data_IF_594059994076
#
_entry.id   IF_594059994076
#
_cell.length_a   1.000
_cell.length_b   1.000
_cell.length_c   1.000
_cell.angle_alpha   90.00
_cell.angle_beta   90.00
_cell.angle_gamma   90.00
#
_symmetry.space_group_name_H-M   'P 1'
#
loop_
_entity.id
_entity.type
_entity.pdbx_description
1 polymer ?
#
# COMPACT_ATOMS: atom_id res chain seq x y z
N UNK A 1 -29.20 65.99 -23.74
CA UNK A 1 -29.50 64.21 -22.52
C UNK A 1 -29.22 63.41 -23.44
N UNK A 2 -28.06 62.44 -22.99
CA UNK A 2 -26.99 61.52 -24.00
C UNK A 2 -27.41 60.38 -24.40
N UNK A 3 -28.64 59.83 -24.54
CA UNK A 3 -29.22 59.06 -24.71
C UNK A 3 -28.23 57.50 -24.70
N UNK A 4 -27.43 58.13 -26.30
CA UNK A 4 -26.01 57.60 -26.75
C UNK A 4 -25.17 57.18 -25.05
N UNK A 5 -25.08 57.78 -24.46
CA UNK A 5 -23.63 57.77 -23.62
C UNK A 5 -24.29 56.60 -22.61
N UNK A 6 -25.45 56.79 -21.97
CA UNK A 6 -26.15 55.84 -21.47
C UNK A 6 -26.36 54.19 -22.03
N UNK A 7 -26.79 54.08 -23.11
CA UNK A 7 -26.55 52.55 -24.20
C UNK A 7 -25.49 52.37 -23.82
N UNK A 8 -24.25 53.30 -24.15
CA UNK A 8 -23.07 52.50 -24.43
C UNK A 8 -22.32 52.02 -22.89
N UNK A 9 -22.73 52.86 -21.73
CA UNK A 9 -22.07 52.41 -20.59
C UNK A 9 -22.65 51.22 -20.66
N UNK A 10 -24.17 51.09 -20.55
CA UNK A 10 -25.27 49.96 -20.16
C UNK A 10 -24.38 48.39 -20.98
N UNK A 11 -24.27 49.05 -22.40
CA UNK A 11 -23.61 47.68 -23.13
C UNK A 11 -22.09 47.27 -22.81
N UNK A 12 -21.15 48.70 -22.04
CA UNK A 12 -19.94 48.52 -21.95
C UNK A 12 -19.79 47.40 -20.33
N UNK A 13 -21.29 47.87 -19.70
CA UNK A 13 -21.23 47.13 -18.40
C UNK A 13 -21.37 45.84 -18.48
N UNK A 14 -22.35 45.47 -19.88
CA UNK A 14 -23.22 44.09 -19.70
C UNK A 14 -21.69 43.37 -20.32
N UNK A 15 -21.11 43.52 -21.32
CA UNK A 15 -19.41 42.73 -21.65
C UNK A 15 -19.04 42.69 -20.67
N UNK A 16 -18.50 43.50 -19.82
CA UNK A 16 -17.54 43.17 -18.81
C UNK A 16 -18.11 42.26 -17.95
N UNK A 17 -19.76 42.45 -17.41
CA UNK A 17 -19.73 41.46 -16.17
C UNK A 17 -20.34 40.59 -16.70
N UNK A 18 -20.71 40.32 -18.40
CA UNK A 18 -21.45 39.09 -18.78
C UNK A 18 -20.10 37.97 -19.36
N UNK A 19 -19.59 38.70 -20.53
CA UNK A 19 -18.79 37.94 -21.55
C UNK A 19 -17.61 37.70 -20.26
N UNK A 20 -16.84 38.55 -19.55
CA UNK A 20 -15.41 38.17 -19.22
C UNK A 20 -15.76 37.94 -17.95
N UNK A 21 -16.83 38.26 -17.07
CA UNK A 21 -16.57 37.38 -16.14
C UNK A 21 -17.05 36.07 -16.26
N UNK A 22 -18.01 35.31 -17.14
CA UNK A 22 -18.32 34.08 -17.78
C UNK A 22 -17.36 33.40 -18.34
N UNK A 23 -16.21 34.22 -18.61
CA UNK A 23 -14.95 33.49 -19.44
C UNK A 23 -14.07 33.08 -18.53
N UNK A 24 -13.47 34.05 -17.81
CA UNK A 24 -12.67 34.27 -16.55
C UNK A 24 -13.53 32.87 -15.33
N UNK A 25 -15.06 32.11 -15.36
CA UNK A 25 -15.33 31.24 -14.23
C UNK A 25 -15.41 29.96 -15.09
N UNK A 26 -15.54 30.08 -16.37
CA UNK A 26 -15.19 28.56 -17.14
C UNK A 26 -13.47 28.54 -17.02
N UNK A 27 -12.84 29.61 -17.35
CA UNK A 27 -11.14 28.90 -17.12
C UNK A 27 -11.07 28.58 -15.84
N UNK A 28 -11.54 28.86 -14.85
CA UNK A 28 -11.27 28.55 -13.70
C UNK A 28 -12.00 27.09 -13.18
N UNK A 29 -13.40 26.95 -13.86
CA UNK A 29 -14.29 26.22 -13.00
C UNK A 29 -13.28 24.60 -14.37
N UNK A 30 -12.64 25.06 -15.19
CA UNK A 30 -12.02 23.94 -16.48
C UNK A 30 -10.75 23.92 -15.69
N UNK A 31 -9.61 24.46 -14.93
CA UNK A 31 -8.34 24.14 -14.07
C UNK A 31 -9.39 23.66 -12.78
N UNK A 32 -10.19 23.91 -11.94
CA UNK A 32 -10.01 23.48 -10.72
C UNK A 32 -10.72 21.77 -10.82
N UNK A 33 -11.39 21.52 -12.09
CA UNK A 33 -12.21 20.09 -12.19
C UNK A 33 -10.92 19.68 -12.67
N UNK A 34 -10.16 19.93 -13.33
CA UNK A 34 -8.30 19.66 -13.85
C UNK A 34 -7.72 18.66 -12.63
N UNK A 35 -7.50 19.68 -11.68
CA UNK A 35 -7.11 19.49 -10.14
C UNK A 35 -7.79 18.22 -9.48
N UNK A 36 -9.07 18.46 -9.67
CA UNK A 36 -9.92 17.76 -8.89
C UNK A 36 -9.83 16.07 -9.69
N UNK A 37 -9.81 16.27 -10.52
CA UNK A 37 -9.71 14.96 -11.19
C UNK A 37 -8.61 14.13 -10.87
N UNK A 38 -7.06 15.21 -11.02
CA UNK A 38 -6.36 14.39 -10.58
C UNK A 38 -5.73 14.16 -9.12
N UNK A 39 -6.96 14.88 -8.44
CA UNK A 39 -6.85 14.39 -6.92
C UNK A 39 -7.07 13.21 -6.87
N UNK A 40 -8.28 12.53 -7.34
CA UNK A 40 -9.52 11.79 -6.80
C UNK A 40 -8.53 10.60 -8.05
N UNK A 41 -7.77 10.75 -8.52
CA UNK A 41 -7.17 9.33 -9.59
C UNK A 41 -5.68 9.25 -8.13
N UNK A 42 -4.93 10.15 -7.28
CA UNK A 42 -4.01 9.93 -6.89
C UNK A 42 -4.30 9.57 -5.80
N UNK A 43 -5.98 9.81 -5.08
CA UNK A 43 -6.48 8.78 -4.15
C UNK A 43 -6.54 7.56 -4.28
N UNK A 44 -7.20 7.27 -5.87
CA UNK A 44 -7.37 5.78 -5.80
C UNK A 44 -6.01 5.04 -6.19
N UNK A 45 -5.48 5.56 -6.22
CA UNK A 45 -4.21 4.63 -6.37
C UNK A 45 -3.24 4.42 -4.82
N UNK A 46 -2.86 5.25 -4.28
CA UNK A 46 -2.85 5.53 -2.92
C UNK A 46 -3.66 4.15 -2.60
N UNK A 47 -5.11 4.22 -2.52
CA UNK A 47 -5.55 3.21 -1.87
C UNK A 47 -6.04 1.84 -2.33
N UNK A 48 -5.50 1.90 -3.61
CA UNK A 48 -4.70 0.60 -4.17
C UNK A 48 -3.69 0.05 -3.76
N UNK A 49 -2.72 0.88 -3.33
CA UNK A 49 -1.43 0.79 -2.83
C UNK A 49 -1.53 0.25 -0.85
N UNK A 50 -2.40 0.65 -0.50
CA UNK A 50 -2.95 0.20 0.76
C UNK A 50 -3.42 -1.03 1.33
N UNK A 51 -4.69 -1.35 0.06
CA UNK A 51 -4.88 -2.72 0.10
C UNK A 51 -3.87 -3.83 -0.30
N UNK A 52 -2.70 -3.28 -1.13
CA UNK A 52 -2.02 -4.12 -1.51
C UNK A 52 -1.03 -4.31 -0.69
N UNK A 53 -0.35 -3.68 0.38
CA UNK A 53 0.14 -4.03 1.14
C UNK A 53 -0.56 -4.32 2.54
N UNK A 54 -1.62 -4.04 2.95
CA UNK A 54 -2.36 -4.93 4.36
C UNK A 54 -3.12 -6.40 3.98
N UNK A 55 -3.38 -6.81 2.44
CA UNK A 55 -3.79 -7.94 2.20
C UNK A 55 -2.41 -9.10 1.99
N UNK A 56 -1.27 -7.86 1.28
CA UNK A 56 0.17 -9.03 1.48
C UNK A 56 0.47 -9.28 2.74
N UNK A 57 0.80 -8.56 3.67
CA UNK A 57 0.80 -8.69 4.97
C UNK A 57 0.24 -9.64 5.96
N UNK A 58 -1.38 -9.70 5.42
CA UNK A 58 -1.96 -10.70 6.25
C UNK A 58 -1.70 -11.88 6.10
N UNK A 59 -1.47 -12.34 4.35
CA UNK A 59 -0.95 -13.27 3.55
C UNK A 59 0.34 -14.36 4.05
N UNK A 60 1.34 -13.15 4.03
CA UNK A 60 2.39 -13.33 4.70
C UNK A 60 2.48 -13.68 6.36
N UNK A 61 1.55 -12.92 6.78
CA UNK A 61 1.71 -12.78 8.38
C UNK A 61 0.86 -14.33 8.79
N UNK A 62 -0.29 -14.53 8.13
CA UNK A 62 -1.04 -16.03 8.17
C UNK A 62 -0.23 -17.02 7.98
N UNK A 63 0.78 -17.22 6.52
CA UNK A 63 1.39 -18.25 6.26
C UNK A 63 2.59 -18.55 7.57
N UNK A 64 3.40 -17.56 7.77
CA UNK A 64 4.23 -17.55 8.78
C UNK A 64 3.78 -17.97 10.32
N UNK A 65 2.61 -17.53 10.80
CA UNK A 65 2.15 -18.00 11.74
C UNK A 65 1.52 -19.38 11.99
N UNK A 66 1.04 -20.12 10.59
CA UNK A 66 0.49 -20.98 10.64
C UNK A 66 1.88 -22.21 10.53
N UNK A 67 2.56 -21.76 9.70
CA UNK A 67 4.18 -22.79 9.86
C UNK A 67 4.67 -22.91 11.25
N UNK A 68 4.99 -21.94 11.87
CA UNK A 68 4.88 -21.57 13.18
C UNK A 68 4.20 -22.52 14.50
N UNK A 69 3.74 -22.81 14.23
CA UNK A 69 2.08 -23.19 15.00
C UNK A 69 1.71 -24.91 14.52
N UNK A 70 2.63 -25.45 13.45
CA UNK A 70 3.03 -26.73 12.89
C UNK A 70 4.06 -27.04 13.58
N UNK A 71 5.54 -26.54 13.52
CA UNK A 71 6.39 -27.08 14.11
C UNK A 71 6.39 -27.06 15.76
N UNK A 72 5.31 -25.98 15.71
CA UNK A 72 5.05 -26.30 17.44
C UNK A 72 4.56 -27.42 18.34
N UNK A 73 3.43 -27.96 17.25
CA UNK A 73 3.07 -29.01 16.90
C UNK A 73 3.53 -30.15 17.19
N UNK A 74 4.17 -30.53 16.23
CA UNK A 74 5.21 -31.32 15.95
C UNK A 74 6.20 -31.78 16.71
N UNK A 75 6.56 -30.61 17.86
CA UNK A 75 7.50 -30.56 18.72
C UNK A 75 6.64 -31.27 20.23
N UNK A 76 5.44 -31.23 20.45
CA UNK A 76 4.73 -31.68 21.28
C UNK A 76 4.55 -33.00 21.17
N UNK A 77 4.62 -33.32 20.01
CA UNK A 77 3.70 -34.87 20.05
C UNK A 77 2.67 -35.59 20.12
N UNK A 78 1.91 -34.52 20.21
CA UNK A 78 0.04 -34.94 20.46
C UNK A 78 -0.29 -35.13 19.08
N UNK A 79 -0.84 -36.43 18.86
CA UNK A 79 -1.19 -36.68 17.18
C UNK A 79 -2.38 -35.85 16.70
N UNK A 80 -3.54 -35.28 17.91
CA UNK A 80 -4.21 -34.85 17.43
C UNK A 80 -3.98 -33.52 17.50
N UNK A 81 -3.36 -32.49 18.41
CA UNK A 81 -2.68 -31.29 17.80
C UNK A 81 -1.83 -30.97 16.87
N UNK A 82 -1.04 -32.69 16.58
CA UNK A 82 -0.46 -32.11 15.32
C UNK A 82 -1.25 -31.96 13.95
N UNK A 83 -2.02 -33.03 14.06
CA UNK A 83 -3.56 -32.79 12.90
C UNK A 83 -4.09 -31.57 12.55
N UNK A 84 -4.30 -31.17 13.58
CA UNK A 84 -5.48 -29.75 13.38
C UNK A 84 -4.63 -28.57 13.22
N UNK A 85 -3.37 -28.57 13.36
CA UNK A 85 -2.01 -27.43 13.14
C UNK A 85 -1.66 -27.57 12.01
N UNK A 86 -1.55 -29.43 11.66
CA UNK A 86 -1.00 -29.40 9.71
C UNK A 86 -2.59 -29.28 9.16
N UNK A 87 -3.56 -29.34 9.21
CA UNK A 87 -4.81 -29.21 8.15
C UNK A 87 -4.41 -27.63 8.00
N UNK A 88 -4.71 -26.79 9.29
CA UNK A 88 -4.34 -25.56 8.93
C UNK A 88 -3.26 -24.46 8.33
N UNK A 89 -2.13 -25.38 8.43
CA UNK A 89 -0.87 -24.92 8.03
C UNK A 89 -1.60 -25.58 6.34
N UNK A 90 -1.19 -26.70 5.51
CA UNK A 90 -1.79 -26.94 4.04
C UNK A 90 -2.58 -25.77 3.65
N UNK A 91 -3.88 -25.53 4.31
CA UNK A 91 -4.62 -24.50 3.94
C UNK A 91 -3.89 -23.27 3.96
N UNK A 92 -2.89 -22.94 4.50
CA UNK A 92 -2.16 -21.73 4.45
C UNK A 92 -1.38 -21.71 3.35
N UNK A 93 -0.94 -22.78 3.19
CA UNK A 93 0.03 -22.96 1.96
C UNK A 93 -0.64 -22.94 0.39
N UNK A 94 -1.99 -23.28 0.80
CA UNK A 94 -2.66 -23.69 -0.81
C UNK A 94 -2.82 -22.12 -0.51
N UNK A 95 -3.76 -21.22 0.11
CA UNK A 95 -3.82 -19.99 -0.59
C UNK A 95 -2.54 -19.02 -0.90
N UNK A 96 -1.67 -19.33 -0.15
CA UNK A 96 -0.34 -18.79 -0.74
C UNK A 96 -0.31 -18.55 -1.97
N UNK A 97 0.22 -20.49 -2.14
CA UNK A 97 0.32 -20.24 -3.94
C UNK A 97 -0.49 -19.92 -4.66
N UNK A 98 -1.98 -19.95 -4.65
CA UNK A 98 -2.97 -19.12 -5.56
C UNK A 98 -2.76 -17.45 -5.56
N UNK A 99 -2.68 -16.90 -4.32
CA UNK A 99 -2.84 -15.12 -4.24
C UNK A 99 -0.91 -15.41 -4.66
N UNK A 100 -0.05 -15.49 -4.06
CA UNK A 100 1.29 -14.94 -4.68
C UNK A 100 1.78 -14.36 -5.50
N UNK A 101 1.34 -15.01 -6.73
CA UNK A 101 1.59 -14.56 -8.03
C UNK A 101 0.75 -13.35 -8.38
N UNK A 102 -0.38 -13.15 -7.64
CA UNK A 102 -1.45 -12.09 -7.98
C UNK A 102 -0.87 -10.75 -7.47
N UNK A 103 -0.11 -11.02 -6.55
CA UNK A 103 0.61 -9.88 -5.51
C UNK A 103 1.93 -9.76 -6.29
N UNK A 104 2.73 -10.58 -7.00
CA UNK A 104 3.70 -10.16 -7.80
C UNK A 104 3.90 -9.00 -8.90
N UNK A 105 2.01 -9.40 -9.43
CA UNK A 105 1.69 -8.62 -10.71
C UNK A 105 1.46 -7.22 -10.07
N UNK A 106 0.58 -6.88 -9.12
CA UNK A 106 0.42 -5.74 -8.49
C UNK A 106 0.99 -4.79 -7.67
N UNK A 107 2.38 -5.65 -7.27
CA UNK A 107 3.35 -5.12 -6.56
C UNK A 107 4.42 -4.44 -8.14
N UNK A 108 4.50 -5.37 -9.39
CA UNK A 108 5.15 -4.81 -10.47
C UNK A 108 4.10 -3.47 -10.99
N UNK A 109 3.31 -3.49 -10.63
CA UNK A 109 2.38 -2.76 -11.30
C UNK A 109 2.31 -0.94 -10.95
N UNK A 110 2.49 -0.89 -9.13
CA UNK A 110 1.80 -0.10 -8.30
C UNK A 110 3.00 0.44 -7.33
N UNK A 111 4.47 -0.69 -6.95
CA UNK A 111 5.47 -0.45 -6.54
C UNK A 111 6.69 -0.28 -7.18
N UNK A 112 7.99 -0.02 -6.63
CA UNK A 112 9.02 -0.34 -7.67
C UNK A 112 9.42 -1.98 -7.68
N UNK A 113 10.31 -2.24 -8.86
CA UNK A 113 10.80 -3.29 -9.17
C UNK A 113 11.82 -4.19 -7.67
N UNK A 114 12.61 -3.09 -7.34
CA UNK A 114 12.90 -3.97 -6.23
C UNK A 114 11.96 -4.16 -4.67
N UNK A 115 10.76 -4.12 -4.73
CA UNK A 115 9.52 -4.34 -3.65
C UNK A 115 9.21 -6.01 -4.68
N UNK A 116 8.91 -6.24 -5.75
CA UNK A 116 8.87 -7.11 -6.11
C UNK A 116 10.02 -7.92 -6.09
N UNK A 117 11.29 -7.78 -6.07
CA UNK A 117 12.34 -8.84 -5.90
C UNK A 117 12.23 -8.94 -4.86
N UNK A 118 11.82 -8.50 -3.88
CA UNK A 118 12.09 -8.65 -2.15
C UNK A 118 11.03 -10.17 -1.78
N UNK A 119 10.01 -9.65 -2.13
CA UNK A 119 9.00 -10.93 -2.43
C UNK A 119 9.05 -12.13 -2.80
N UNK A 120 9.90 -12.12 -3.54
CA UNK A 120 10.49 -13.24 -4.61
C UNK A 120 11.51 -13.60 -4.03
N UNK A 121 12.65 -12.97 -2.94
CA UNK A 121 13.52 -13.88 -1.71
C UNK A 121 12.61 -14.22 -0.90
N UNK A 122 11.27 -13.68 -0.49
CA UNK A 122 10.45 -14.29 0.86
C UNK A 122 9.67 -15.53 0.20
N UNK A 123 9.66 -15.56 -1.01
CA UNK A 123 8.86 -17.03 -1.24
C UNK A 123 9.86 -17.90 -1.24
N UNK A 124 11.39 -17.73 -1.63
CA UNK A 124 12.15 -18.87 -1.67
C UNK A 124 12.07 -19.20 -0.37
N UNK A 125 12.36 -18.58 0.47
CA UNK A 125 12.76 -18.46 1.96
C UNK A 125 11.36 -19.01 2.72
N UNK A 126 10.00 -19.05 2.07
CA UNK A 126 8.94 -20.04 2.42
C UNK A 126 9.13 -21.28 1.84
N UNK A 127 9.47 -21.70 0.49
CA UNK A 127 9.96 -23.02 0.06
C UNK A 127 11.06 -23.85 0.88
N UNK A 128 11.80 -23.17 1.51
CA UNK A 128 13.09 -23.91 2.17
C UNK A 128 12.38 -24.18 3.45
N UNK A 129 11.92 -23.21 4.38
CA UNK A 129 11.04 -23.52 5.62
C UNK A 129 9.96 -24.65 5.38
N UNK A 130 9.15 -24.52 4.46
CA UNK A 130 7.94 -25.61 4.23
C UNK A 130 8.68 -26.59 3.78
N UNK A 131 9.79 -27.12 3.06
CA UNK A 131 10.13 -28.25 2.75
C UNK A 131 10.86 -29.33 3.96
N UNK A 132 11.15 -28.55 4.84
CA UNK A 132 11.70 -28.89 6.53
C UNK A 132 10.65 -29.31 7.00
N UNK A 133 9.73 -28.42 7.27
CA UNK A 133 8.35 -28.66 7.71
C UNK A 133 7.69 -30.21 7.42
N UNK A 134 7.76 -29.95 6.56
CA UNK A 134 7.05 -31.40 5.33
C UNK A 134 8.20 -32.40 5.84
N UNK A 135 9.45 -32.49 6.02
CA UNK A 135 10.11 -33.78 6.41
C UNK A 135 10.03 -33.58 7.60
N UNK A 136 9.92 -32.61 8.61
CA UNK A 136 9.95 -33.53 10.48
C UNK A 136 8.20 -33.73 10.10
N UNK A 137 7.00 -33.41 9.51
CA UNK A 137 5.75 -34.22 9.45
C UNK A 137 6.00 -35.69 8.68
N UNK A 138 6.85 -36.09 7.93
CA UNK A 138 6.91 -37.21 7.58
C UNK A 138 7.25 -38.47 8.61
N UNK A 139 8.90 -37.50 9.34
CA UNK A 139 9.41 -38.10 10.27
C UNK A 139 8.32 -38.36 11.33
N UNK A 140 7.85 -37.20 11.88
CA UNK A 140 6.72 -37.48 12.67
C UNK A 140 5.93 -38.84 12.95
N UNK A 141 5.24 -39.14 11.74
CA UNK A 141 4.11 -39.99 11.16
C UNK A 141 5.07 -41.91 10.98
N UNK A 142 6.11 -41.58 10.86
CA UNK A 142 7.34 -42.82 10.76
C UNK A 142 7.30 -43.05 12.16
N UNK A 143 6.66 -42.22 13.42
CA UNK A 143 7.14 -42.07 14.80
C UNK A 143 9.00 -42.16 14.58
N UNK A 144 9.72 -41.79 13.57
CA UNK A 144 10.78 -41.88 13.68
C UNK A 144 11.40 -40.44 14.40
N UNK A 145 11.66 -40.09 15.79
CA UNK A 145 12.23 -39.55 16.86
C UNK A 145 13.74 -39.13 17.10
N UNK A 146 14.57 -39.40 16.11
CA UNK A 146 15.62 -39.48 16.70
C UNK A 146 16.61 -37.92 16.83
N UNK A 147 17.44 -38.05 17.43
CA UNK A 147 17.99 -36.63 17.59
C UNK A 147 18.14 -35.40 16.41
N UNK A 148 18.24 -36.44 15.43
CA UNK A 148 17.50 -35.09 13.85
C UNK A 148 16.84 -34.40 14.14
N UNK A 149 15.76 -35.10 14.83
CA UNK A 149 14.19 -34.65 14.53
C UNK A 149 13.88 -33.20 15.16
N UNK A 150 14.34 -32.94 16.53
CA UNK A 150 14.38 -32.18 17.34
C UNK A 150 15.14 -31.16 16.67
N UNK A 151 16.54 -31.54 16.59
CA UNK A 151 17.46 -30.40 15.75
C UNK A 151 16.91 -29.76 14.62
N UNK A 152 16.13 -30.68 13.89
CA UNK A 152 15.48 -29.73 12.39
C UNK A 152 14.32 -28.95 13.07
N UNK A 153 13.73 -29.39 14.00
CA UNK A 153 12.07 -28.72 14.51
C UNK A 153 13.03 -27.31 14.76
N UNK A 154 14.04 -27.31 15.73
CA UNK A 154 14.48 -25.98 16.31
C UNK A 154 15.09 -25.33 15.63
N UNK A 155 15.70 -25.75 14.62
CA UNK A 155 16.17 -24.58 13.36
C UNK A 155 15.30 -24.06 12.53
N UNK A 156 14.10 -25.07 12.39
CA UNK A 156 12.88 -24.12 12.06
C UNK A 156 12.62 -23.01 12.62
N UNK A 157 12.36 -23.54 13.87
CA UNK A 157 11.83 -22.47 14.62
C UNK A 157 12.45 -21.42 14.65
N UNK A 158 14.06 -21.49 14.60
CA UNK A 158 14.94 -20.43 14.82
C UNK A 158 14.65 -19.22 13.79
N UNK A 159 15.07 -20.29 11.78
CA UNK A 159 14.66 -20.08 10.58
C UNK A 159 12.97 -19.15 10.32
N UNK A 160 12.22 -19.26 11.30
CA UNK A 160 11.19 -18.76 11.45
C UNK A 160 10.71 -17.61 11.71
N UNK A 161 11.29 -17.65 13.37
CA UNK A 161 12.12 -16.26 14.13
C UNK A 161 12.83 -15.27 12.92
N UNK A 162 13.56 -15.34 12.86
CA UNK A 162 15.05 -14.52 11.94
C UNK A 162 14.08 -14.09 10.57
N UNK A 163 13.39 -14.90 10.28
CA UNK A 163 12.26 -14.32 8.62
C UNK A 163 11.18 -13.93 9.15
N UNK A 164 10.72 -13.56 10.17
CA UNK A 164 10.11 -12.46 10.84
C UNK A 164 10.50 -11.12 10.82
N UNK A 165 11.83 -10.96 11.05
CA UNK A 165 12.25 -9.71 10.70
C UNK A 165 12.83 -9.42 9.54
N UNK A 166 12.24 -10.47 8.57
CA UNK A 166 13.42 -9.70 7.25
C UNK A 166 11.59 -9.57 6.44
N UNK A 167 10.36 -10.45 6.77
CA UNK A 167 9.48 -10.19 6.71
C UNK A 167 8.37 -8.36 7.33
N UNK A 168 8.97 -8.22 8.15
CA UNK A 168 8.31 -7.12 9.06
C UNK A 168 9.65 -5.44 8.44
N UNK A 169 10.54 -6.16 7.99
CA UNK A 169 11.46 -4.77 7.22
C UNK A 169 10.82 -4.95 5.54
N UNK A 170 11.00 -5.33 5.20
CA UNK A 170 9.99 -5.81 3.83
C UNK A 170 8.58 -4.69 3.77
N UNK A 171 7.63 -5.45 4.89
CA UNK A 171 6.40 -4.70 4.92
C UNK A 171 6.30 -3.24 5.42
N UNK A 172 7.50 -2.98 6.56
CA UNK A 172 8.04 -1.71 6.62
C UNK A 172 8.45 -0.82 5.25
N UNK A 173 9.11 -1.71 4.71
CA UNK A 173 9.43 -0.83 2.82
C UNK A 173 8.17 -0.40 2.02
N UNK A 174 7.57 -1.28 2.30
CA UNK A 174 5.99 -0.84 1.68
C UNK A 174 5.60 -0.24 1.92
N UNK A 175 5.22 0.19 3.52
CA UNK A 175 4.54 1.23 4.02
C UNK A 175 5.52 2.23 4.05
N UNK A 176 6.66 2.34 4.00
CA UNK A 176 7.88 4.10 3.84
C UNK A 176 7.14 4.06 2.45
N UNK A 177 7.55 3.38 1.66
CA UNK A 177 6.77 4.07 0.27
C UNK A 177 5.38 5.01 -0.08
N UNK A 178 4.34 4.13 0.35
CA UNK A 178 2.85 4.79 0.60
C UNK A 178 3.19 6.03 1.09
N UNK A 179 3.81 6.42 2.51
CA UNK A 179 4.26 7.35 3.43
C UNK A 179 4.98 9.11 2.30
N UNK A 180 5.74 7.85 1.87
CA UNK A 180 6.51 8.94 0.95
C UNK A 180 5.37 9.72 -0.19
N UNK A 181 4.45 8.68 -0.71
CA UNK A 181 3.53 9.45 -1.71
C UNK A 181 2.22 10.06 -1.00
N UNK A 182 1.96 10.04 0.40
CA UNK A 182 1.38 10.56 1.20
C UNK A 182 1.89 11.91 1.53
N UNK A 183 2.96 11.58 1.78
CA UNK A 183 3.46 12.96 2.47
C UNK A 183 3.85 14.25 0.94
N UNK A 184 4.20 13.15 -0.18
CA UNK A 184 4.20 14.20 -1.35
C UNK A 184 2.59 14.92 -1.41
N UNK A 185 1.63 14.22 -1.75
CA UNK A 185 -0.12 13.97 -2.30
C UNK A 185 -0.30 15.39 -0.94
N UNK A 186 0.09 15.44 0.52
CA UNK A 186 -0.41 16.18 1.55
C UNK A 186 0.96 17.56 1.52
N UNK A 187 2.26 17.39 1.11
CA UNK A 187 2.62 18.41 0.90
C UNK A 187 3.27 19.31 0.21
N UNK A 188 2.24 18.85 -1.50
CA UNK A 188 1.69 19.26 -2.35
C UNK A 188 1.14 20.81 -1.82
N UNK A 189 0.66 20.48 -0.85
CA UNK A 189 -0.58 21.61 0.18
C UNK A 189 0.83 22.89 0.87
N UNK A 190 1.47 22.21 1.16
CA UNK A 190 2.67 23.47 1.74
C UNK A 190 3.52 24.18 0.77
N UNK A 191 3.09 25.37 0.79
CA UNK A 191 2.93 26.74 0.34
C UNK A 191 4.52 26.66 -0.36
N UNK A 192 5.36 26.44 -1.59
CA UNK A 192 6.24 27.56 -1.89
C UNK A 192 5.74 27.99 -3.15
N UNK A 193 6.67 29.15 -3.27
CA UNK A 193 6.55 30.05 -4.39
C UNK A 193 7.12 29.59 -5.97
N UNK A 194 7.96 28.62 -5.65
CA UNK A 194 8.36 27.81 -7.07
C UNK A 194 6.94 27.22 -7.27
N UNK A 195 5.67 26.82 -6.59
CA UNK A 195 4.56 25.70 -6.90
C UNK A 195 3.14 27.22 -7.11
N UNK A 196 3.53 27.88 -7.85
CA UNK A 196 2.38 28.72 -7.83
C UNK A 196 1.87 28.04 -9.46
N UNK A 197 2.38 27.43 -10.71
CA UNK A 197 1.76 26.80 -11.59
C UNK A 197 1.11 25.48 -11.19
N UNK A 198 0.93 24.84 -9.88
CA UNK A 198 0.44 24.02 -9.55
C UNK A 198 -0.53 23.81 -8.59
N UNK A 199 -0.64 24.97 -7.94
CA UNK A 199 -1.93 25.62 -7.18
C UNK A 199 -3.02 26.64 -8.08
N UNK A 200 -4.50 25.88 -7.32
CA UNK A 200 -5.69 26.46 -7.96
C UNK A 200 -5.53 28.33 -7.50
N UNK A 201 -5.84 29.34 -8.33
CA UNK A 201 -5.74 30.64 -8.26
C UNK A 201 -7.06 30.77 -7.30
N UNK A 202 -8.20 29.91 -7.22
CA UNK A 202 -8.75 29.96 -6.38
C UNK A 202 -8.37 29.84 -4.73
N UNK A 203 -7.13 28.80 -4.28
CA UNK A 203 -6.45 28.34 -3.36
C UNK A 203 -5.41 30.07 -3.07
N UNK A 204 -4.81 30.40 -4.25
CA UNK A 204 -3.63 31.12 -4.31
C UNK A 204 -4.59 32.65 -3.49
N UNK A 205 -6.20 32.98 -4.26
CA UNK A 205 -6.49 34.02 -3.74
C UNK A 205 -7.39 34.16 -2.09
N UNK A 206 -7.80 32.95 -1.95
CA UNK A 206 -7.75 32.30 -0.45
C UNK A 206 -6.82 32.68 0.64
N UNK A 207 -5.49 32.54 -0.01
CA UNK A 207 -4.25 32.91 1.03
C UNK A 207 -4.26 33.94 1.08
N UNK A 208 -4.75 34.99 -0.17
CA UNK A 208 -4.29 36.77 0.04
C UNK A 208 -5.37 36.89 1.44
N UNK A 209 -6.31 35.93 1.75
CA UNK A 209 -7.01 36.77 2.99
C UNK A 209 -7.28 35.53 4.26
N UNK A 210 -6.37 34.57 4.52
CA UNK A 210 -6.17 33.46 5.26
C UNK A 210 -5.16 35.13 6.00
N UNK A 211 -5.35 35.17 7.14
CA UNK A 211 -4.12 36.26 7.75
C UNK A 211 -3.35 35.23 8.67
N UNK A 212 -2.30 35.08 8.20
CA UNK A 212 -0.96 34.75 8.57
C UNK A 212 -1.09 35.02 10.31
N UNK A 213 -1.43 34.37 10.61
CA UNK A 213 -1.04 34.31 12.40
C UNK A 213 0.22 34.45 12.82
N UNK A 214 1.42 34.87 12.61
CA UNK A 214 2.41 35.20 12.39
C UNK A 214 3.00 34.11 13.70
N UNK A 215 4.15 33.19 13.46
CA UNK A 215 4.93 32.34 13.95
C UNK A 215 5.86 33.53 14.89
#
# INVERSE_FOLDING_TARGET
MDIWKTILTAVVGFVLTGVVGTWITYIWQKRNWRFQQDYVRNKELLSQQIQIVEGLSDLIGSRRFRTFRATAALRGRDAERVRVAWEEYDKSVIKWNESVNGYITKLRQFFSRSLQYQLEEIIREFQQIGSLVEQSKREFDRSDFGHGYFENLRDISGQVELFGGTVNTYIGNLWSHIDGLKERFDGVFAISLENEKHLSNWYIFKQIFVRRREF
#
